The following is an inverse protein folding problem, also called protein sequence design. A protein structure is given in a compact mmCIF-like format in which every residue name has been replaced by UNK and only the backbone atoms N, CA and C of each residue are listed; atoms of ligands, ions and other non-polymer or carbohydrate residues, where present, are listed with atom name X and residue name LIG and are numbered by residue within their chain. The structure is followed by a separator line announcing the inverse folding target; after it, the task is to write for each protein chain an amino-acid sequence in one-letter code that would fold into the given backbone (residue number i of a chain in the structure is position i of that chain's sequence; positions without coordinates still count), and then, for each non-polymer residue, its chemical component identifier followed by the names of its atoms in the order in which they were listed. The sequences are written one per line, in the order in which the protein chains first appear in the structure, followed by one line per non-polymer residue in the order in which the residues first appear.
data_IF_422557895407
#
_entry.id   IF_422557895407
#
_cell.length_a   1.000
_cell.length_b   1.000
_cell.length_c   1.000
_cell.angle_alpha   90.00
_cell.angle_beta   90.00
_cell.angle_gamma   90.00
#
_symmetry.space_group_name_H-M   'P 1'
#
loop_
_entity.id
_entity.type
_entity.pdbx_description
1 polymer ?
#
# COMPACT_ATOMS: atom_id res chain seq x y z
N UNK A 1 -22.64 -4.28 14.68
CA UNK A 1 -21.33 -5.35 14.24
C UNK A 1 -20.76 -4.72 12.91
N UNK A 2 -19.63 -3.99 12.64
CA UNK A 2 -19.00 -3.53 11.87
C UNK A 2 -18.71 -4.41 10.92
N UNK A 3 -18.65 -4.28 9.79
CA UNK A 3 -18.07 -5.08 8.31
C UNK A 3 -16.47 -4.41 8.22
N UNK A 4 -15.60 -5.76 7.91
CA UNK A 4 -13.93 -5.33 7.77
C UNK A 4 -13.32 -3.61 7.11
N UNK A 5 -14.72 -3.55 6.09
CA UNK A 5 -13.89 -2.05 5.64
C UNK A 5 -14.12 -1.33 6.67
N UNK A 6 -15.37 -1.11 7.30
CA UNK A 6 -16.27 -0.28 8.30
C UNK A 6 -15.22 -0.18 9.46
N UNK A 7 -14.44 -1.47 10.04
CA UNK A 7 -13.68 -1.39 10.73
C UNK A 7 -12.25 -1.16 10.45
N UNK A 8 -11.77 -0.73 9.06
CA UNK A 8 -10.35 -0.58 8.86
C UNK A 8 -10.56 0.97 8.92
N UNK A 9 -11.65 1.78 8.37
CA UNK A 9 -11.98 3.02 8.33
C UNK A 9 -11.82 3.65 9.95
N UNK A 10 -12.51 3.23 10.47
CA UNK A 10 -12.22 3.38 12.38
C UNK A 10 -11.05 3.24 12.91
N UNK A 11 -10.18 2.28 12.25
CA UNK A 11 -9.03 2.55 12.96
C UNK A 11 -7.87 3.82 11.85
N UNK A 12 -8.27 3.76 11.23
CA UNK A 12 -7.91 5.22 10.30
C UNK A 12 -8.03 6.63 11.09
N UNK A 13 -9.67 6.40 11.52
CA UNK A 13 -10.06 7.79 11.83
C UNK A 13 -9.35 7.70 13.18
N UNK A 14 -9.20 6.78 13.85
CA UNK A 14 -8.79 6.79 14.90
C UNK A 14 -6.91 7.25 15.30
N UNK A 15 -6.52 6.50 14.26
CA UNK A 15 -5.41 6.80 13.99
C UNK A 15 -5.11 8.27 14.00
N UNK A 16 -5.62 8.86 12.81
CA UNK A 16 -5.72 10.56 12.41
C UNK A 16 -5.68 11.38 13.81
N UNK A 17 -7.25 10.66 14.66
CA UNK A 17 -7.24 11.44 15.62
C UNK A 17 -6.36 12.05 16.38
N UNK A 18 -5.19 11.39 16.41
CA UNK A 18 -3.86 11.66 17.09
C UNK A 18 -3.18 12.75 16.55
N UNK A 19 -3.52 13.40 15.31
CA UNK A 19 -2.84 13.68 14.24
C UNK A 19 -1.09 13.56 14.61
N UNK A 20 -1.17 12.28 14.46
CA UNK A 20 0.17 11.41 13.74
C UNK A 20 1.59 11.83 12.74
N UNK A 21 2.70 12.41 12.58
CA UNK A 21 3.66 12.41 11.44
C UNK A 21 3.51 11.73 10.55
N UNK A 22 3.45 10.32 10.90
CA UNK A 22 3.45 8.91 9.98
C UNK A 22 2.50 8.17 10.29
N UNK A 23 1.65 7.52 9.58
CA UNK A 23 0.60 6.15 9.94
C UNK A 23 1.81 4.94 9.07
N UNK A 24 1.66 3.92 9.74
CA UNK A 24 1.74 2.32 9.29
C UNK A 24 0.49 1.52 8.84
N UNK A 25 0.66 1.36 7.60
CA UNK A 25 -0.45 0.47 7.67
C UNK A 25 0.31 -1.21 6.93
N UNK A 26 -0.82 -2.08 8.10
CA UNK A 26 0.43 -3.56 7.17
C UNK A 26 -1.07 -4.69 7.09
N UNK A 27 -0.72 -4.58 5.23
CA UNK A 27 -1.93 -5.08 4.71
C UNK A 27 -3.67 -4.76 4.88
N UNK A 28 -3.51 -3.46 4.71
CA UNK A 28 -4.41 -2.86 5.07
C UNK A 28 -6.17 -3.76 4.56
N UNK A 29 -5.68 -4.07 3.40
CA UNK A 29 -6.83 -4.86 2.34
C UNK A 29 -6.77 -6.59 2.74
N UNK A 30 -6.05 -7.02 3.10
CA UNK A 30 -5.92 -8.11 3.66
C UNK A 30 -7.57 -9.12 3.90
N UNK A 31 -8.11 -9.97 3.85
CA UNK A 31 -9.23 -10.44 4.16
C UNK A 31 -10.27 -9.48 4.05
N UNK A 32 -10.43 -8.66 3.09
CA UNK A 32 -11.77 -8.11 2.68
C UNK A 32 -12.02 -8.51 1.54
N UNK A 33 -13.17 -8.42 1.31
CA UNK A 33 -14.07 -8.48 0.17
C UNK A 33 -13.85 -7.42 -1.00
N UNK A 34 -14.05 -7.41 -2.28
CA UNK A 34 -13.48 -6.74 -3.19
C UNK A 34 -13.51 -5.46 -3.35
N UNK A 35 -15.07 -5.12 -3.10
CA UNK A 35 -15.90 -3.80 -2.75
C UNK A 35 -14.92 -3.12 -1.18
N UNK A 36 -14.89 -3.51 -0.17
CA UNK A 36 -14.33 -3.33 0.51
C UNK A 36 -12.95 -2.47 0.57
N UNK A 37 -12.09 -3.87 0.19
CA UNK A 37 -10.57 -3.41 -0.33
C UNK A 37 -10.79 -1.96 -1.71
N UNK A 38 -11.65 -1.37 -2.33
CA UNK A 38 -11.46 -0.35 -3.08
C UNK A 38 -12.41 0.96 -2.57
N UNK A 39 -13.04 0.77 -0.98
CA UNK A 39 -13.20 1.90 -0.22
C UNK A 39 -12.03 2.13 0.46
N UNK A 40 -11.23 0.87 1.27
CA UNK A 40 -9.87 1.23 2.29
C UNK A 40 -8.99 1.86 1.62
N UNK A 41 -8.75 1.59 -0.08
CA UNK A 41 -7.59 2.33 -0.73
C UNK A 41 -7.86 3.54 -1.40
N UNK A 42 -9.54 4.02 -1.39
CA UNK A 42 -9.70 5.62 -1.75
C UNK A 42 -9.52 5.96 -0.54
N UNK A 43 -9.77 5.72 0.68
CA UNK A 43 -9.33 6.80 1.53
C UNK A 43 -8.12 7.00 1.94
N UNK A 44 -7.03 5.58 1.89
CA UNK A 44 -5.55 5.97 1.81
C UNK A 44 -4.92 7.02 0.70
N UNK A 45 -5.53 6.57 -0.49
CA UNK A 45 -5.42 7.48 -1.93
C UNK A 45 -5.67 8.86 -1.11
N UNK A 46 -6.56 9.34 -0.91
CA UNK A 46 -7.01 10.77 -0.16
C UNK A 46 -6.36 11.21 0.37
N UNK A 47 -5.61 10.63 1.98
CA UNK A 47 -4.91 10.48 2.42
C UNK A 47 -3.85 11.09 1.90
N UNK A 48 -3.15 10.40 0.72
CA UNK A 48 -1.67 10.39 0.67
C UNK A 48 -2.01 11.87 -0.49
N UNK A 49 -3.21 12.19 -0.85
CA UNK A 49 -3.12 13.57 -1.57
C UNK A 49 -3.15 14.78 -0.66
N UNK A 50 -3.50 14.20 0.42
CA UNK A 50 -3.42 15.61 1.96
C UNK A 50 -2.00 15.62 1.82
N UNK A 51 -1.01 14.65 1.76
CA UNK A 51 0.28 15.23 2.19
C UNK A 51 0.73 13.78 3.06
N UNK A 52 0.04 13.32 3.81
CA UNK A 52 -0.05 12.51 4.87
C UNK A 52 0.73 11.69 4.89
N UNK A 53 2.40 11.20 5.44
CA UNK A 53 3.22 10.48 5.41
C UNK A 53 2.91 8.97 5.82
N UNK A 54 3.09 7.77 4.69
CA UNK A 54 2.50 6.81 5.20
C UNK A 54 3.20 5.95 4.81
N UNK A 55 3.39 4.67 5.81
CA UNK A 55 4.25 3.67 5.43
C UNK A 55 3.32 2.49 5.20
N UNK A 56 3.06 1.48 3.81
CA UNK A 56 2.22 0.48 3.74
C UNK A 56 2.90 -0.55 2.88
N UNK A 57 2.19 -1.94 4.23
CA UNK A 57 2.96 -3.30 3.49
C UNK A 57 1.63 -3.92 3.02
N UNK A 58 2.01 -4.02 1.41
CA UNK A 58 0.70 -4.53 0.98
C UNK A 58 1.56 -5.47 -0.47
N UNK A 59 0.31 -6.52 -0.76
CA UNK A 59 0.43 -7.29 -1.84
C UNK A 59 -0.44 -6.44 -3.33
N UNK A 60 -1.33 -5.19 -2.50
CA UNK A 60 -2.05 -4.75 -3.78
C UNK A 60 -1.35 -3.79 -4.89
N UNK A 61 -0.47 -4.65 -6.06
CA UNK A 61 0.30 -3.32 -6.85
C UNK A 61 -0.36 -2.13 -7.64
N UNK A 62 -1.38 -2.32 -7.64
CA UNK A 62 -2.36 -1.20 -8.51
C UNK A 62 -2.14 0.07 -7.38
N UNK A 63 -2.55 -0.26 -5.88
CA UNK A 63 -2.80 0.76 -5.30
C UNK A 63 -1.23 1.83 -5.19
N UNK A 64 -0.11 0.56 -4.74
CA UNK A 64 1.23 1.00 -4.96
C UNK A 64 2.06 1.96 -5.94
N UNK A 65 1.42 1.28 -7.02
CA UNK A 65 2.07 1.84 -8.41
C UNK A 65 1.02 3.24 -8.87
N UNK A 66 -0.13 3.33 -8.31
CA UNK A 66 -0.76 4.57 -8.26
C UNK A 66 -0.83 5.84 -7.52
N UNK A 67 -0.41 5.27 -6.01
CA UNK A 67 -0.01 6.03 -4.95
C UNK A 67 1.36 6.52 -4.15
N UNK A 68 2.18 5.65 -4.50
CA UNK A 68 2.72 5.19 -3.59
C UNK A 68 4.34 6.72 -4.99
N UNK A 69 4.87 6.99 -3.63
CA UNK A 69 5.78 7.85 -4.25
C UNK A 69 7.19 7.06 -4.30
N UNK A 70 7.50 6.06 -3.41
CA UNK A 70 8.94 4.94 -3.12
C UNK A 70 8.10 4.05 -2.89
N UNK A 71 8.80 3.09 -3.44
CA UNK A 71 8.78 1.56 -3.40
C UNK A 71 9.31 0.71 -3.19
N UNK A 72 9.15 -0.22 -2.22
CA UNK A 72 10.73 -1.14 -1.48
C UNK A 72 10.23 -2.74 -1.51
N UNK A 73 11.16 -3.34 -2.62
CA UNK A 73 10.74 -4.89 -2.46
C UNK A 73 11.67 -5.59 -1.84
N UNK A 74 10.84 -6.33 -0.45
CA UNK A 74 11.38 -7.33 0.32
C UNK A 74 11.31 -8.29 0.26
N UNK A 75 11.96 -9.26 0.62
CA UNK A 75 12.03 -10.71 0.38
C UNK A 75 13.02 -11.66 1.90
N UNK A 76 12.78 -12.64 2.44
CA UNK A 76 13.24 -13.05 3.28
C UNK A 76 13.98 -12.20 4.16
N UNK A 77 13.36 -11.28 4.91
CA UNK A 77 14.10 -10.02 5.60
C UNK A 77 15.22 -9.35 4.84
N UNK A 78 15.38 -9.33 3.60
CA UNK A 78 16.40 -8.52 2.85
C UNK A 78 15.46 -7.19 1.94
N UNK A 79 15.87 -6.28 1.58
CA UNK A 79 15.82 -5.69 0.40
C UNK A 79 16.08 -5.68 -1.11
N UNK A 80 15.48 -6.50 -2.02
CA UNK A 80 15.58 -7.01 -3.13
C UNK A 80 16.05 -5.75 -3.91
N UNK A 81 15.12 -4.45 -4.44
CA UNK A 81 15.14 -3.53 -4.63
C UNK A 81 14.24 -2.55 -4.50
N UNK A 82 14.65 -1.13 -4.67
CA UNK A 82 13.93 -0.09 -4.13
C UNK A 82 14.28 1.49 -5.22
N UNK A 83 13.30 1.96 -5.12
CA UNK A 83 13.21 3.66 -6.27
C UNK A 83 11.69 3.68 -5.91
N UNK A 84 11.51 5.26 -6.77
CA UNK A 84 10.42 5.96 -6.85
C UNK A 84 9.60 4.74 -7.62
N UNK A 85 8.08 4.88 -7.66
CA UNK A 85 7.35 4.02 -8.11
C UNK A 85 7.11 4.07 -9.75
N UNK A 86 7.82 4.92 -10.03
CA UNK A 86 7.64 5.17 -11.76
C UNK A 86 8.64 4.21 -12.30
N UNK A 87 10.01 4.24 -11.49
CA UNK A 87 10.94 3.60 -12.29
C UNK A 87 11.14 1.67 -11.82
N UNK A 88 10.23 2.00 -10.28
CA UNK A 88 10.21 0.34 -9.48
C UNK A 88 9.25 -0.52 -11.25
N UNK A 89 8.29 0.15 -11.41
CA UNK A 89 7.05 -0.86 -11.96
C UNK A 89 7.38 -0.81 -13.72
N UNK A 90 8.34 0.25 -13.98
CA UNK A 90 8.42 0.65 -15.29
C UNK A 90 9.46 0.08 -15.72
N UNK A 91 10.66 0.15 -14.69
CA UNK A 91 11.85 -0.28 -15.24
C UNK A 91 12.42 -0.80 -14.16
N UNK A 92 11.60 -1.93 -14.10
CA UNK A 92 12.52 -2.68 -12.81
C UNK A 92 14.03 -3.58 -13.14
N UNK A 93 14.97 -3.38 -12.35
CA UNK A 93 16.04 -3.67 -12.28
C UNK A 93 17.07 -5.34 -11.97
N UNK A 94 16.10 -5.79 -10.92
CA UNK A 94 16.77 -6.73 -10.52
C UNK A 94 15.84 -7.78 -10.97
N UNK A 95 16.26 -9.38 -11.66
CA UNK A 95 15.41 -10.30 -12.25
C UNK A 95 14.12 -10.56 -11.03
N UNK A 96 14.48 -10.63 -10.02
CA UNK A 96 13.76 -11.19 -9.10
C UNK A 96 12.53 -10.20 -8.91
N UNK A 97 12.87 -9.28 -8.88
CA UNK A 97 11.33 -7.93 -8.90
C UNK A 97 10.36 -8.21 -10.26
N UNK A 98 11.86 -8.29 -11.36
CA UNK A 98 10.46 -8.68 -12.82
C UNK A 98 9.52 -9.68 -12.17
N UNK A 99 10.21 -10.93 -12.06
CA UNK A 99 9.44 -12.01 -11.87
C UNK A 99 8.22 -11.99 -10.84
N UNK A 100 8.48 -11.13 -9.52
CA UNK A 100 7.45 -10.69 -8.49
C UNK A 100 6.58 -9.89 -9.48
N UNK A 101 7.02 -8.70 -10.41
CA UNK A 101 6.00 -8.12 -10.61
C UNK A 101 4.82 -8.83 -11.81
N UNK A 102 5.46 -9.80 -12.61
CA UNK A 102 4.54 -10.39 -13.42
C UNK A 102 3.56 -11.55 -13.12
N UNK A 103 4.00 -11.97 -11.43
CA UNK A 103 3.05 -12.82 -10.99
C UNK A 103 2.18 -11.75 -10.39
N UNK A 104 2.15 -10.89 -9.83
CA UNK A 104 1.19 -10.08 -8.90
C UNK A 104 0.56 -8.71 -9.91
N UNK A 105 1.05 -8.77 -10.85
CA UNK A 105 0.38 -7.91 -11.82
C UNK A 105 -0.43 -8.50 -13.27
N UNK A 106 -0.13 -9.66 -13.43
CA UNK A 106 -0.54 -10.91 -14.66
C UNK A 106 -1.16 -11.91 -14.00
#
# INVERSE_FOLDING_TARGET
QLSGGQQQRVAIARALATSPDIIYFDEPTSALDPELIQEVLSVMKTLANEGMTMVVVTHEMSFAKNVSSHVILMEKGKIIEEGNSKDFFENPQQERTKEFLRKEVM
#
